data_IF_674657780418
#
_entry.id   IF_674657780418
#
_cell.length_a   1.000
_cell.length_b   1.000
_cell.length_c   1.000
_cell.angle_alpha   90.00
_cell.angle_beta   90.00
_cell.angle_gamma   90.00
#
_symmetry.space_group_name_H-M   'P 1'
#
loop_
_entity.id
_entity.type
_entity.pdbx_description
1 polymer ?
#
# COMPACT_ATOMS: atom_id res chain seq x y z
N UNK A 1 6.42 8.00 -10.84
CA UNK A 1 5.35 6.73 -11.45
C UNK A 1 4.58 5.89 -10.09
N UNK A 2 3.53 5.67 -9.93
CA UNK A 2 2.35 4.98 -9.60
C UNK A 2 1.96 3.48 -9.84
N UNK A 3 2.29 2.52 -9.00
CA UNK A 3 1.95 1.72 -9.99
C UNK A 3 0.76 0.35 -8.97
N UNK A 4 0.65 0.88 -8.31
CA UNK A 4 0.11 0.51 -6.75
C UNK A 4 -1.51 0.31 -6.56
N UNK A 5 -1.83 -1.06 -6.57
CA UNK A 5 -3.45 -1.55 -6.36
C UNK A 5 -3.92 -1.36 -5.36
N UNK A 6 -4.99 -1.26 -5.12
CA UNK A 6 -5.97 -1.35 -4.05
C UNK A 6 -6.03 -2.51 -2.85
N UNK A 7 -5.47 -3.74 -3.36
CA UNK A 7 -5.17 -4.67 -2.88
C UNK A 7 -3.76 -5.04 -2.27
N UNK A 8 -2.93 -4.03 -2.20
CA UNK A 8 -1.19 -3.64 -2.23
C UNK A 8 -1.66 -3.11 -0.56
N UNK A 9 -2.77 -2.06 -0.56
CA UNK A 9 -3.08 -1.48 0.62
C UNK A 9 -3.47 -2.16 2.18
N UNK A 10 -4.05 -3.18 1.49
CA UNK A 10 -4.52 -4.22 2.74
C UNK A 10 -3.51 -5.32 3.19
N UNK A 11 -2.06 -5.87 1.72
CA UNK A 11 -0.71 -6.01 2.36
C UNK A 11 0.20 -5.47 3.59
N UNK A 12 0.35 -4.27 2.68
CA UNK A 12 1.00 -3.08 3.90
C UNK A 12 -0.01 -3.20 5.00
N UNK A 13 -0.97 -3.24 5.19
CA UNK A 13 -1.74 -3.01 6.90
C UNK A 13 -1.43 -4.45 7.65
N UNK A 14 -1.89 -5.66 6.76
CA UNK A 14 -1.14 -6.73 7.48
C UNK A 14 0.20 -7.03 7.60
N UNK A 15 1.17 -6.69 6.85
CA UNK A 15 2.76 -6.44 7.20
C UNK A 15 2.81 -5.10 8.49
N UNK A 16 2.59 -4.04 8.49
CA UNK A 16 2.79 -3.17 9.62
C UNK A 16 2.28 -3.92 10.44
N UNK A 17 1.45 -4.45 10.90
CA UNK A 17 1.36 -5.45 12.47
C UNK A 17 2.06 -6.34 12.71
N UNK A 18 2.56 -6.47 11.38
CA UNK A 18 3.85 -7.76 11.80
C UNK A 18 4.86 -7.23 11.67
N UNK A 19 5.05 -6.15 11.87
CA UNK A 19 6.55 -5.44 12.45
C UNK A 19 6.06 -4.99 13.68
N UNK A 20 5.48 -4.54 14.07
CA UNK A 20 4.66 -3.69 15.42
C UNK A 20 4.91 -4.83 16.83
N UNK A 21 6.21 -4.48 17.25
CA UNK A 21 6.17 -5.21 18.75
C UNK A 21 6.80 -6.49 18.17
N UNK A 22 7.40 -7.12 16.86
CA UNK A 22 8.25 -8.08 16.39
C UNK A 22 9.25 -7.06 15.98
N UNK A 23 10.15 -6.48 16.63
CA UNK A 23 11.32 -5.63 16.15
C UNK A 23 12.30 -5.33 17.68
N UNK A 24 13.86 -5.75 16.66
CA UNK A 24 14.43 -5.41 17.96
C UNK A 24 14.70 -3.47 18.18
N UNK A 25 14.75 -3.14 17.60
CA UNK A 25 14.70 -1.25 17.46
C UNK A 25 13.28 -0.50 17.14
N UNK A 26 12.93 0.13 18.50
CA UNK A 26 11.58 0.95 18.93
C UNK A 26 12.02 1.85 17.45
N UNK A 27 12.35 2.20 16.73
CA UNK A 27 12.40 2.48 14.89
C UNK A 27 11.41 1.58 14.79
N UNK A 28 11.94 0.36 14.47
CA UNK A 28 10.31 -0.44 13.72
C UNK A 28 9.13 -0.36 13.89
N UNK A 29 8.77 0.04 15.19
CA UNK A 29 7.50 0.13 16.00
C UNK A 29 6.88 1.43 15.46
N UNK A 30 7.62 2.57 15.19
CA UNK A 30 8.06 3.90 15.36
C UNK A 30 7.43 4.41 14.23
N UNK A 31 8.30 2.95 12.80
CA UNK A 31 7.86 3.50 11.78
C UNK A 31 6.51 2.48 11.16
N UNK A 32 6.10 1.97 12.01
CA UNK A 32 4.63 1.05 11.54
C UNK A 32 3.65 1.77 11.98
N UNK A 33 3.39 2.44 13.08
CA UNK A 33 2.70 3.37 13.41
C UNK A 33 1.94 4.42 12.54
N UNK A 34 2.79 4.86 12.07
CA UNK A 34 2.37 6.11 11.08
C UNK A 34 1.48 5.29 9.50
N UNK A 35 2.15 4.30 9.13
CA UNK A 35 1.85 3.68 8.24
C UNK A 35 -0.02 3.72 8.62
N UNK A 36 0.26 2.42 9.31
CA UNK A 36 -1.27 2.29 10.26
C UNK A 36 -2.00 3.54 10.33
N UNK A 37 -1.70 4.42 10.76
CA UNK A 37 -2.53 5.53 11.12
C UNK A 37 -3.05 6.32 10.06
N UNK A 38 -2.03 6.77 8.62
CA UNK A 38 -2.29 6.74 7.44
C UNK A 38 -3.92 6.23 6.40
N UNK A 39 -3.40 4.85 6.67
CA UNK A 39 -4.63 3.38 6.28
C UNK A 39 -5.95 3.83 7.02
N UNK A 40 -5.75 3.80 8.12
CA UNK A 40 -6.82 4.17 9.36
C UNK A 40 -7.88 5.10 8.89
N UNK A 41 -7.06 6.76 8.57
CA UNK A 41 -7.65 7.80 8.03
C UNK A 41 -8.20 8.24 7.18
N UNK A 42 -7.05 7.75 5.99
CA UNK A 42 -6.72 8.69 4.80
C UNK A 42 -6.84 6.99 3.77
N UNK A 43 -7.48 5.69 4.35
CA UNK A 43 -7.73 5.14 3.07
C UNK A 43 -8.87 5.19 1.87
N UNK A 44 -9.96 6.49 1.37
CA UNK A 44 -10.30 6.32 0.93
C UNK A 44 -10.09 7.33 -0.02
N UNK A 45 -9.02 8.23 0.44
CA UNK A 45 -7.92 9.11 -0.64
C UNK A 45 -7.06 8.30 -1.13
N UNK A 46 -6.70 7.53 -0.12
CA UNK A 46 -5.85 6.64 -1.14
C UNK A 46 -6.08 5.95 -2.35
N UNK A 47 -6.97 5.05 -1.97
CA UNK A 47 -8.10 4.38 -3.28
C UNK A 47 -8.57 5.41 -4.01
N UNK A 48 -8.61 6.52 -4.06
CA UNK A 48 -9.27 7.67 -5.41
C UNK A 48 -7.87 7.72 -5.86
N UNK A 49 -6.93 8.29 -5.28
CA UNK A 49 -6.02 8.60 -6.06
C UNK A 49 -5.03 7.29 -6.87
N UNK A 50 -5.40 6.37 -6.21
CA UNK A 50 -4.86 5.33 -7.29
C UNK A 50 -5.79 5.25 -8.53
N UNK A 51 -6.97 5.10 -8.29
CA UNK A 51 -8.00 5.46 -9.37
C UNK A 51 -8.03 6.10 -10.12
N UNK A 52 -7.85 7.16 -10.22
CA UNK A 52 -7.30 8.50 -10.95
C UNK A 52 -6.23 8.28 -11.60
N UNK A 53 -5.29 7.94 -10.88
CA UNK A 53 -3.81 7.01 -11.65
C UNK A 53 -4.42 6.06 -12.81
N UNK A 54 -4.86 4.87 -12.55
CA UNK A 54 -5.03 3.93 -13.21
C UNK A 54 -5.92 4.35 -14.37
N UNK A 55 -6.83 5.37 -14.25
CA UNK A 55 -7.77 6.08 -15.13
C UNK A 55 -6.94 6.95 -16.28
N UNK A 56 -5.98 7.49 -15.76
CA UNK A 56 -5.52 8.61 -16.34
C UNK A 56 -4.18 7.38 -17.08
N UNK A 57 -3.39 6.71 -17.00
CA UNK A 57 -2.52 5.81 -17.40
C UNK A 57 -2.38 4.47 -18.24
N UNK A 58 -3.86 4.17 -18.11
CA UNK A 58 -4.51 3.13 -18.74
C UNK A 58 -3.85 1.76 -18.83
N UNK A 59 -4.00 1.26 -17.28
CA UNK A 59 -3.86 -0.13 -16.81
C UNK A 59 -1.99 -0.70 -17.30
N UNK A 60 -1.28 -0.26 -16.92
CA UNK A 60 0.01 -0.40 -16.74
C UNK A 60 -0.06 -1.61 -16.08
N UNK A 61 -0.80 -2.94 -16.29
CA UNK A 61 -0.68 -4.32 -15.91
C UNK A 61 -1.43 -5.54 -16.99
N UNK A 62 -2.11 -5.38 -17.94
CA UNK A 62 -2.04 -6.61 -18.71
C UNK A 62 -1.16 -7.36 -19.38
N UNK A 63 0.02 -6.30 -19.32
CA UNK A 63 1.13 -6.88 -19.80
C UNK A 63 2.43 -8.37 -19.17
N UNK A 64 1.92 -8.47 -18.13
CA UNK A 64 2.56 -9.44 -17.26
C UNK A 64 1.94 -10.91 -17.22
N UNK A 65 0.98 -10.75 -17.48
CA UNK A 65 -0.06 -12.07 -17.83
C UNK A 65 -0.04 -13.17 -18.74
N UNK A 66 1.28 -12.53 -19.74
CA UNK A 66 1.30 -13.16 -21.22
C UNK A 66 2.77 -13.30 -21.54
N UNK A 67 3.48 -13.96 -20.55
CA UNK A 67 4.47 -14.00 -20.88
C UNK A 67 4.49 -15.87 -20.67
N UNK A 68 4.65 -17.01 -21.27
CA UNK A 68 4.78 -18.40 -21.14
C UNK A 68 5.33 -18.80 -20.07
#
# INVERSE_FOLDING_TARGET
TGNARSAEIDMIWELSKQIEGHTICALGDAAAWPVQGLIRHFRPEMERRMAEYAAKNGDAKTISASAH
#
